data_IF_681481153027
#
_entry.id   IF_681481153027
#
_cell.length_a   1.000
_cell.length_b   1.000
_cell.length_c   1.000
_cell.angle_alpha   90.00
_cell.angle_beta   90.00
_cell.angle_gamma   90.00
#
_symmetry.space_group_name_H-M   'P 1'
#
loop_
_entity.id
_entity.type
_entity.pdbx_description
1 polymer ?
#
# COMPACT_ATOMS: atom_id res chain seq x y z
N UNK A 1 -13.65 -20.89 -4.81
CA UNK A 1 -13.49 -19.99 -5.71
C UNK A 1 -12.63 -20.94 -7.17
N UNK A 2 -12.77 -20.42 -8.06
CA UNK A 2 -11.98 -21.07 -9.53
C UNK A 2 -11.12 -20.10 -9.99
N UNK A 3 -9.68 -19.38 -10.47
CA UNK A 3 -8.81 -18.86 -10.54
C UNK A 3 -9.64 -18.33 -12.37
N UNK A 4 -9.47 -17.03 -12.46
CA UNK A 4 -9.93 -16.77 -13.80
C UNK A 4 -8.56 -17.35 -15.23
N UNK A 5 -9.00 -17.21 -16.27
CA UNK A 5 -8.03 -17.78 -17.32
C UNK A 5 -6.45 -16.32 -17.25
N UNK A 6 -5.76 -17.55 -17.77
CA UNK A 6 -3.97 -16.78 -17.53
C UNK A 6 -4.50 -15.56 -18.31
N UNK A 7 -3.67 -14.55 -18.10
CA UNK A 7 -3.08 -13.61 -18.97
C UNK A 7 -1.69 -13.47 -19.65
N UNK A 8 -2.21 -13.71 -21.18
CA UNK A 8 -0.76 -13.76 -21.73
C UNK A 8 -0.11 -12.73 -22.20
N UNK A 9 -0.56 -11.73 -22.41
CA UNK A 9 -0.48 -10.15 -22.64
C UNK A 9 0.66 -9.93 -21.73
N UNK A 10 1.64 -8.83 -21.52
CA UNK A 10 2.44 -8.19 -20.71
C UNK A 10 1.87 -7.13 -19.94
N UNK A 11 2.18 -7.44 -18.83
CA UNK A 11 1.51 -6.58 -17.42
C UNK A 11 1.77 -5.59 -17.29
N UNK A 12 2.74 -5.03 -17.65
CA UNK A 12 3.75 -3.28 -18.10
C UNK A 12 2.30 -2.50 -19.54
N UNK A 13 1.49 -3.19 -20.11
CA UNK A 13 0.98 -2.81 -20.96
C UNK A 13 -0.52 -2.56 -20.80
N UNK A 14 -0.65 -3.48 -19.19
CA UNK A 14 -2.15 -3.31 -18.82
C UNK A 14 -2.44 -2.18 -18.12
N UNK A 15 -3.48 -2.07 -17.77
CA UNK A 15 -3.97 -0.78 -16.61
C UNK A 15 -3.45 -1.30 -15.06
N UNK A 16 -3.29 -0.53 -14.57
CA UNK A 16 -2.91 -0.46 -13.64
C UNK A 16 -3.93 -0.52 -12.12
N UNK A 17 -4.07 -1.90 -11.44
CA UNK A 17 -5.16 -2.16 -10.69
C UNK A 17 -5.11 -2.47 -9.61
N UNK A 18 -3.62 -2.18 -9.26
CA UNK A 18 -3.25 -2.47 -7.68
C UNK A 18 -3.41 -0.97 -6.83
N UNK A 19 -3.21 -0.67 -6.00
CA UNK A 19 -3.23 0.48 -5.23
C UNK A 19 -2.13 1.42 -5.06
N UNK A 20 -1.88 2.26 -5.31
CA UNK A 20 -0.87 3.19 -5.51
C UNK A 20 0.21 3.59 -4.37
N UNK A 21 -0.34 3.41 -3.20
CA UNK A 21 -0.15 4.18 -2.44
C UNK A 21 -0.11 2.62 -1.05
N UNK A 22 0.40 2.76 0.24
CA UNK A 22 0.15 2.14 1.16
C UNK A 22 -1.04 2.35 2.14
N UNK A 23 -1.36 3.75 1.99
CA UNK A 23 -2.67 4.62 2.80
C UNK A 23 -3.86 3.58 2.25
N UNK A 24 -3.90 3.80 0.70
CA UNK A 24 -4.75 2.74 -0.27
C UNK A 24 -5.33 1.94 -0.22
N UNK A 25 -4.14 1.33 0.29
CA UNK A 25 -4.26 -0.28 0.60
C UNK A 25 -4.32 -0.88 1.72
N UNK A 26 -4.03 -0.01 2.58
CA UNK A 26 -4.64 -0.15 4.10
C UNK A 26 -6.17 0.05 4.45
N UNK A 27 -6.69 1.31 3.48
CA UNK A 27 -8.03 1.53 3.66
C UNK A 27 -9.16 0.33 2.73
N UNK A 28 -8.70 -0.41 1.67
CA UNK A 28 -8.99 -1.41 0.84
C UNK A 28 -8.87 -2.97 2.22
N UNK A 29 -7.46 -3.01 2.92
CA UNK A 29 -7.31 -3.85 3.47
C UNK A 29 -8.82 -4.40 4.50
N UNK A 30 -8.93 -3.08 5.20
CA UNK A 30 -9.31 -2.86 6.48
C UNK A 30 -11.39 -3.08 6.06
N UNK A 31 -11.31 -2.55 4.70
CA UNK A 31 -12.95 -2.74 4.36
C UNK A 31 -12.78 -4.26 3.82
N UNK A 32 -12.00 -4.67 3.50
CA UNK A 32 -12.15 -6.57 3.00
C UNK A 32 -12.83 -7.53 4.28
N UNK A 33 -14.43 -7.05 4.40
CA UNK A 33 -15.07 -8.34 5.52
C UNK A 33 -14.77 -9.41 5.72
N UNK A 34 -13.93 -10.16 4.84
CA UNK A 34 -13.86 -11.67 4.42
C UNK A 34 -12.35 -11.76 5.22
N UNK A 35 -11.20 -10.65 4.88
CA UNK A 35 -10.09 -11.17 5.55
C UNK A 35 -10.04 -10.34 6.86
N UNK A 36 -10.71 -9.91 7.00
CA UNK A 36 -11.36 -8.94 8.56
C UNK A 36 -11.23 -10.13 9.57
N UNK A 37 -12.64 -10.68 9.26
CA UNK A 37 -13.28 -12.53 9.62
C UNK A 37 -11.97 -12.83 10.04
N UNK A 38 -11.34 -13.16 8.94
CA UNK A 38 -10.33 -14.84 8.81
C UNK A 38 -9.25 -13.96 9.97
N UNK A 39 -9.04 -12.79 10.16
CA UNK A 39 -7.42 -12.17 10.74
C UNK A 39 -7.89 -12.06 11.81
N UNK A 40 -8.82 -11.55 12.35
CA UNK A 40 -9.86 -10.64 13.61
C UNK A 40 -9.34 -9.37 13.43
N UNK A 41 -10.74 -8.59 14.14
CA UNK A 41 -10.65 -7.25 13.88
C UNK A 41 -9.42 -6.66 14.88
N UNK A 42 -9.50 -7.29 15.80
CA UNK A 42 -8.26 -6.81 16.72
C UNK A 42 -7.03 -6.79 16.22
N UNK A 43 -6.59 -7.66 15.21
CA UNK A 43 -5.49 -7.76 14.46
C UNK A 43 -5.19 -6.81 13.55
N UNK A 44 -6.14 -6.60 12.53
CA UNK A 44 -6.20 -5.52 11.68
C UNK A 44 -6.38 -4.55 12.01
N UNK A 45 -6.83 -4.29 13.35
CA UNK A 45 -7.17 -3.01 13.46
C UNK A 45 -5.52 -2.25 13.92
N UNK A 46 -4.40 -2.94 15.21
CA UNK A 46 -3.52 -3.09 14.71
C UNK A 46 -2.51 -2.86 13.88
N UNK A 47 -2.89 -3.55 13.03
CA UNK A 47 -1.52 -3.38 12.06
C UNK A 47 -1.71 -2.27 11.06
N UNK A 48 -3.19 -1.79 10.74
CA UNK A 48 -3.67 -0.47 10.26
C UNK A 48 -2.55 1.03 11.06
N UNK A 49 -3.17 0.83 12.47
CA UNK A 49 -2.86 1.61 13.01
C UNK A 49 -1.11 1.75 12.86
N UNK A 50 -0.69 0.84 13.53
CA UNK A 50 1.19 0.83 13.06
C UNK A 50 1.59 0.89 11.87
N UNK A 51 1.03 0.73 11.09
CA UNK A 51 1.73 0.99 9.27
C UNK A 51 1.32 2.53 8.85
N UNK A 52 -0.03 3.35 9.07
CA UNK A 52 0.09 3.92 9.43
C UNK A 52 0.54 5.15 9.95
N UNK A 53 0.89 5.36 11.24
CA UNK A 53 2.38 5.86 11.79
C UNK A 53 3.24 5.49 10.96
N UNK A 54 3.59 4.49 10.36
CA UNK A 54 5.33 4.13 9.70
C UNK A 54 5.26 4.99 8.54
N UNK A 55 3.85 5.27 7.72
CA UNK A 55 4.21 5.66 6.57
C UNK A 55 4.16 7.72 6.98
N UNK A 56 3.43 7.81 8.03
CA UNK A 56 3.60 9.72 8.57
C UNK A 56 4.96 9.49 9.07
N UNK A 57 5.56 8.85 9.95
CA UNK A 57 7.21 8.92 10.39
C UNK A 57 7.96 9.05 9.13
N UNK A 58 7.73 8.55 8.43
CA UNK A 58 8.25 8.11 6.75
C UNK A 58 8.35 9.66 5.96
N UNK A 59 6.82 10.20 5.71
CA UNK A 59 6.76 11.29 5.04
C UNK A 59 7.18 12.67 6.36
N UNK A 60 7.43 12.53 7.43
CA UNK A 60 7.95 13.60 7.86
C UNK A 60 9.10 14.02 8.03
N UNK A 61 10.40 12.98 7.09
CA UNK A 61 11.42 13.28 7.00
C UNK A 61 12.06 13.54 5.36
N UNK A 62 13.26 13.91 5.20
CA UNK A 62 13.74 14.34 3.87
C UNK A 62 14.58 12.71 3.78
N UNK A 63 14.49 12.37 2.65
CA UNK A 63 14.87 11.11 2.22
C UNK A 63 16.45 11.77 1.54
N UNK A 64 17.49 10.71 1.49
CA UNK A 64 18.80 11.13 1.07
C UNK A 64 18.20 11.27 -0.68
N UNK A 65 17.53 10.41 -1.59
CA UNK A 65 17.08 10.62 -3.27
C UNK A 65 16.67 12.26 -3.00
N UNK A 66 15.42 12.62 -2.30
CA UNK A 66 15.07 13.71 -2.03
C UNK A 66 16.02 15.07 -2.08
N UNK A 67 16.87 14.85 -0.61
CA UNK A 67 18.11 15.63 -0.92
C UNK A 67 19.14 15.80 -2.04
N UNK A 68 19.23 14.77 -2.75
CA UNK A 68 20.35 14.68 -3.76
C UNK A 68 19.15 15.51 -5.01
N UNK A 69 18.07 14.95 -5.20
CA UNK A 69 17.19 15.24 -6.90
C UNK A 69 16.25 16.63 -6.64
N UNK A 70 15.86 16.82 -5.53
CA UNK A 70 14.78 17.78 -5.01
C UNK A 70 15.68 18.99 -3.94
N UNK A 71 16.84 18.64 -3.50
CA UNK A 71 17.39 19.94 -2.64
C UNK A 71 18.32 20.42 -3.68
N UNK A 72 18.30 20.98 -4.55
CA UNK A 72 19.38 22.16 -5.16
C UNK A 72 20.13 22.63 -4.00
N UNK A 73 21.21 22.56 -4.39
CA UNK A 73 22.15 23.08 -3.55
C UNK A 73 21.90 24.94 -3.20
N UNK A 74 21.99 25.47 -2.06
CA UNK A 74 21.80 26.66 -1.94
C UNK A 74 23.15 27.05 -1.61
#
# INVERSE_FOLDING_TARGET
>A
MRPRKAVEDSAWDLDHKLPRSLRESLDLFTACEPVVDLLGERFVKVLCDIRRREIEAFSSVVTPWEREHLLLTV
#
